data_IF_806755110097
#
_entry.id   IF_806755110097
#
_cell.length_a   1.000
_cell.length_b   1.000
_cell.length_c   1.000
_cell.angle_alpha   90.00
_cell.angle_beta   90.00
_cell.angle_gamma   90.00
#
_symmetry.space_group_name_H-M   'P 1'
#
loop_
_entity.id
_entity.type
_entity.pdbx_description
1 polymer ?
#
# COMPACT_ATOMS: atom_id res chain seq x y z
N UNK A 1 -22.05 -12.37 14.11
CA UNK A 1 -21.10 -12.09 13.39
C UNK A 1 -20.01 -12.11 14.36
N UNK A 2 -18.92 -12.47 14.03
CA UNK A 2 -17.66 -12.23 14.85
C UNK A 2 -17.67 -10.22 14.88
N UNK A 3 -17.15 -9.50 15.46
CA UNK A 3 -16.73 -8.27 14.76
C UNK A 3 -15.52 -8.20 14.01
N UNK A 4 -15.78 -7.57 12.74
CA UNK A 4 -14.72 -7.44 11.34
C UNK A 4 -13.82 -6.23 12.54
N UNK A 5 -12.77 -6.93 11.71
CA UNK A 5 -11.22 -5.95 11.81
C UNK A 5 -11.30 -4.88 10.86
N UNK A 6 -11.21 -3.70 11.56
CA UNK A 6 -11.31 -2.41 11.22
C UNK A 6 -9.79 -2.05 10.78
N UNK A 7 -9.94 -1.84 9.36
CA UNK A 7 -8.42 -1.46 8.59
C UNK A 7 -8.40 -0.47 7.56
N UNK A 8 -6.87 -0.30 8.28
CA UNK A 8 -7.13 1.09 6.59
C UNK A 8 -5.52 0.47 6.13
N UNK A 9 -5.45 0.81 4.65
CA UNK A 9 -4.26 0.36 3.59
C UNK A 9 -3.71 1.35 3.57
N UNK A 10 -2.31 1.57 3.65
CA UNK A 10 -1.55 2.51 3.66
C UNK A 10 -1.11 1.91 1.86
N UNK A 11 -0.86 2.27 0.77
CA UNK A 11 -0.54 1.82 -0.36
C UNK A 11 -0.13 2.92 -1.96
N UNK A 12 0.82 2.06 -2.24
CA UNK A 12 1.32 2.90 -3.62
C UNK A 12 0.76 2.08 -4.76
N UNK A 13 -0.59 2.05 -4.96
CA UNK A 13 -1.05 1.03 -6.16
C UNK A 13 -0.45 0.33 -6.94
N UNK A 14 0.81 -0.41 -6.88
CA UNK A 14 0.71 -1.29 -7.98
C UNK A 14 -0.24 -2.62 -7.84
N UNK A 15 0.14 -3.42 -9.00
CA UNK A 15 -0.72 -4.47 -9.50
C UNK A 15 -0.85 -5.76 -8.13
N UNK A 16 -0.06 -5.69 -7.31
CA UNK A 16 -0.11 -6.51 -6.35
C UNK A 16 -0.74 -5.83 -4.96
N UNK A 17 -0.69 -4.84 -5.08
CA UNK A 17 -1.40 -3.79 -4.15
C UNK A 17 -2.83 -3.65 -4.27
N UNK A 18 -3.04 -3.59 -5.44
CA UNK A 18 -4.27 -4.09 -6.14
C UNK A 18 -5.05 -5.48 -5.75
N UNK A 19 -4.19 -6.39 -6.07
CA UNK A 19 -4.79 -7.80 -5.31
C UNK A 19 -4.86 -7.83 -4.01
N UNK A 20 -4.07 -6.97 -3.06
CA UNK A 20 -4.28 -7.04 -1.73
C UNK A 20 -5.63 -6.04 -1.36
N UNK A 21 -5.95 -4.58 -1.63
CA UNK A 21 -6.93 -4.04 -2.04
C UNK A 21 -8.14 -5.17 -2.23
N UNK A 22 -8.32 -5.58 -3.10
CA UNK A 22 -9.04 -6.01 -3.89
C UNK A 22 -9.92 -7.53 -2.84
N UNK A 23 -8.60 -8.39 -2.22
CA UNK A 23 -8.34 -9.60 -1.24
C UNK A 23 -9.40 -8.94 -0.20
N UNK A 24 -9.00 -7.70 0.54
CA UNK A 24 -9.11 -7.06 1.53
C UNK A 24 -11.00 -6.40 1.49
N UNK A 25 -11.27 -6.32 0.29
CA UNK A 25 -12.84 -6.02 0.30
C UNK A 25 -13.55 -6.97 0.25
N UNK A 26 -13.32 -8.15 -0.27
CA UNK A 26 -13.63 -9.24 -0.10
C UNK A 26 -14.27 -10.43 1.15
N UNK A 27 -13.14 -10.25 2.04
CA UNK A 27 -12.72 -10.45 3.03
C UNK A 27 -13.98 -10.54 4.39
N UNK A 28 -14.56 -11.22 4.61
CA UNK A 28 -16.12 -10.96 5.85
C UNK A 28 -15.21 -10.17 7.32
N UNK A 29 -13.94 -10.72 7.14
CA UNK A 29 -13.35 -10.76 8.62
C UNK A 29 -13.17 -9.29 8.67
N UNK A 30 -12.57 -8.47 7.80
CA UNK A 30 -12.01 -7.18 7.67
C UNK A 30 -13.38 -6.14 7.39
N UNK A 31 -12.74 -4.60 7.81
CA UNK A 31 -13.75 -3.80 7.04
C UNK A 31 -12.60 -2.74 7.04
N UNK A 32 -12.73 -2.21 5.86
CA UNK A 32 -11.69 -1.12 5.26
C UNK A 32 -12.29 -0.16 5.26
N UNK A 33 -11.65 0.68 6.07
CA UNK A 33 -12.40 2.06 6.57
C UNK A 33 -11.28 3.16 5.64
N UNK A 34 -10.74 3.08 5.30
CA UNK A 34 -10.02 4.04 4.07
C UNK A 34 -9.01 3.59 3.65
N UNK A 35 -8.43 4.49 2.51
CA UNK A 35 -7.08 4.11 1.87
C UNK A 35 -6.08 5.46 1.98
N UNK A 36 -5.16 5.29 2.45
CA UNK A 36 -3.78 5.63 2.15
C UNK A 36 -3.02 5.65 1.49
N UNK A 37 -2.72 7.19 0.26
CA UNK A 37 -1.62 6.67 -0.82
C UNK A 37 -0.41 7.54 -0.26
N UNK A 38 0.96 6.61 -0.70
CA UNK A 38 2.31 7.03 -0.80
C UNK A 38 2.88 7.07 -2.21
N UNK A 39 3.86 7.19 -2.63
CA UNK A 39 5.22 7.02 -3.85
C UNK A 39 5.56 5.28 -3.11
N UNK A 40 6.22 4.86 -4.64
CA UNK A 40 6.85 3.63 -4.58
C UNK A 40 6.83 2.96 -6.26
N UNK A 41 6.03 2.16 -6.43
CA UNK A 41 5.67 1.92 -7.65
C UNK A 41 5.56 2.84 -8.71
N UNK A 42 4.49 3.80 -7.90
CA UNK A 42 4.23 5.31 -8.75
C UNK A 42 4.47 6.65 -8.10
N UNK A 43 4.12 7.52 -8.63
CA UNK A 43 4.11 9.08 -7.91
C UNK A 43 3.02 9.04 -7.11
N UNK A 44 2.96 9.45 -5.56
CA UNK A 44 1.44 9.16 -4.86
C UNK A 44 0.54 9.89 -5.87
N UNK A 45 0.28 10.65 -6.35
CA UNK A 45 -0.65 11.64 -7.33
C UNK A 45 -1.15 10.63 -8.13
N UNK A 46 -0.54 9.87 -9.13
CA UNK A 46 -0.53 8.56 -9.72
C UNK A 46 -1.58 6.96 -8.72
N UNK A 47 -0.87 6.94 -7.70
CA UNK A 47 -1.30 6.16 -6.77
C UNK A 47 -2.16 6.65 -5.90
N UNK A 48 -2.56 8.03 -5.96
CA UNK A 48 -4.15 8.44 -5.62
C UNK A 48 -5.34 8.06 -6.13
N UNK A 49 -4.81 8.76 -7.77
CA UNK A 49 -5.83 7.92 -8.89
C UNK A 49 -5.73 6.54 -8.88
N UNK A 50 -4.82 5.97 -8.67
CA UNK A 50 -5.13 4.28 -8.96
C UNK A 50 -5.90 3.80 -8.04
N UNK A 51 -5.63 4.20 -6.54
CA UNK A 51 -6.49 3.83 -5.44
C UNK A 51 -8.01 4.52 -5.91
N UNK A 52 -8.16 5.22 -5.94
CA UNK A 52 -9.99 5.47 -6.54
C UNK A 52 -10.40 4.90 -7.78
N UNK A 53 -9.59 4.52 -8.30
CA UNK A 53 -9.68 3.66 -9.77
C UNK A 53 -10.54 2.20 -9.38
N UNK A 54 -9.42 1.62 -7.94
CA UNK A 54 -9.75 0.39 -7.69
C UNK A 54 -11.38 0.43 -7.08
N UNK A 55 -10.92 1.13 -6.12
CA UNK A 55 -12.60 1.52 -5.30
C UNK A 55 -13.49 1.42 -6.36
N UNK A 56 -13.74 1.90 -7.48
CA UNK A 56 -14.82 2.47 -8.76
C UNK A 56 -15.01 0.98 -9.24
N UNK A 57 -14.13 0.37 -9.32
CA UNK A 57 -14.14 -1.06 -10.04
C UNK A 57 -14.68 -1.90 -9.07
N UNK A 58 -14.46 -1.39 -8.37
CA UNK A 58 -15.04 -2.86 -6.50
C UNK A 58 -16.33 -2.72 -6.04
N UNK A 59 -16.79 -1.20 -6.72
CA UNK A 59 -18.40 -0.83 -6.19
C UNK A 59 -18.50 -0.22 -4.81
N UNK A 60 -16.92 0.21 -4.26
CA UNK A 60 -16.79 0.85 -2.77
C UNK A 60 -16.37 1.87 -2.92
N UNK A 61 -17.11 3.16 -3.52
CA UNK A 61 -16.39 4.49 -3.39
C UNK A 61 -16.71 5.14 -2.12
N UNK A 62 -17.67 4.62 -1.47
CA UNK A 62 -17.69 5.23 0.01
C UNK A 62 -16.54 4.63 0.95
N UNK A 63 -15.72 4.41 0.39
CA UNK A 63 -14.44 3.65 1.30
C UNK A 63 -13.66 5.39 0.60
N UNK A 64 -12.98 6.24 1.74
CA UNK A 64 -12.42 7.33 1.43
C UNK A 64 -10.92 7.27 1.08
N UNK A 65 -10.57 7.60 0.31
CA UNK A 65 -8.77 8.00 0.02
C UNK A 65 -8.15 9.26 0.45
N UNK A 66 -7.20 9.42 0.92
CA UNK A 66 -6.14 10.20 1.69
C UNK A 66 -4.91 10.22 0.62
N UNK A 67 -4.38 11.70 0.19
CA UNK A 67 -3.50 11.66 -0.65
C UNK A 67 -1.91 11.93 0.56
N UNK A 68 -1.69 11.02 0.40
CA UNK A 68 -0.02 10.93 1.49
C UNK A 68 1.21 11.78 1.01
N UNK A 69 2.41 12.12 1.42
CA UNK A 69 3.50 12.65 1.05
C UNK A 69 3.82 12.67 -0.45
N UNK A 70 4.74 13.60 -0.87
CA UNK A 70 5.18 13.42 -1.99
C UNK A 70 6.51 13.16 -2.02
N UNK A 71 6.66 13.44 -0.63
CA UNK A 71 8.55 13.14 -0.37
C UNK A 71 8.88 12.36 0.89
N UNK A 72 10.26 11.21 0.77
CA UNK A 72 10.57 10.92 1.56
C UNK A 72 11.25 11.66 2.91
N UNK A 73 10.91 11.28 4.32
CA UNK A 73 11.56 11.81 5.46
C UNK A 73 12.84 11.84 5.28
N UNK A 74 13.17 13.20 5.19
CA UNK A 74 15.25 13.27 5.79
C UNK A 74 15.09 13.81 7.34
N UNK A 75 16.35 12.81 7.84
CA UNK A 75 16.01 13.29 9.30
C UNK A 75 17.86 13.68 9.42
N UNK A 76 18.62 13.42 8.52
CA UNK A 76 19.79 14.31 8.49
C UNK A 76 20.60 14.60 6.76
N UNK A 77 20.33 15.53 6.72
CA UNK A 77 21.81 16.57 5.72
C UNK A 77 21.61 17.96 6.19
N UNK A 78 22.58 18.66 6.14
CA UNK A 78 22.95 20.21 6.83
C UNK A 78 22.47 20.56 5.70
N UNK A 79 22.25 20.89 4.55
CA UNK A 79 21.43 21.76 3.67
C UNK A 79 19.81 21.08 2.98
N UNK A 80 19.09 21.96 3.54
CA UNK A 80 17.60 22.04 3.19
C UNK A 80 16.74 20.98 3.85
N UNK A 81 15.67 21.39 4.31
CA UNK A 81 14.57 20.73 4.96
C UNK A 81 13.85 20.23 4.13
N UNK A 82 13.99 19.59 3.21
CA UNK A 82 13.46 19.26 1.83
C UNK A 82 13.43 17.96 1.43
N UNK A 83 12.45 17.17 1.75
CA UNK A 83 12.49 15.72 1.49
C UNK A 83 13.16 15.12 0.21
N UNK A 84 13.72 14.21 -0.19
CA UNK A 84 14.44 13.50 -1.06
C UNK A 84 13.65 13.33 -1.83
N UNK A 85 13.70 13.26 -3.12
CA UNK A 85 12.41 12.92 -4.57
C UNK A 85 12.64 11.76 -4.42
N UNK A 86 11.32 10.76 -4.23
CA UNK A 86 11.05 9.37 -4.28
C UNK A 86 11.44 9.07 -5.42
N UNK A 87 12.33 7.68 -4.99
CA UNK A 87 12.42 6.98 -6.22
C UNK A 87 11.86 5.91 -6.60
N UNK A 88 11.25 5.74 -7.93
CA UNK A 88 10.02 5.19 -7.95
C UNK A 88 9.82 3.93 -9.36
N UNK A 89 9.40 2.88 -9.23
CA UNK A 89 9.98 1.33 -9.64
C UNK A 89 8.96 1.09 -11.15
N UNK A 90 8.93 2.26 -11.81
CA UNK A 90 7.79 2.08 -12.95
C UNK A 90 7.86 1.11 -13.82
N UNK A 91 9.13 0.37 -13.73
CA UNK A 91 9.38 -0.71 -14.71
C UNK A 91 8.70 -1.89 -14.60
N UNK A 92 8.66 -2.79 -13.57
CA UNK A 92 7.87 -3.24 -12.71
C UNK A 92 5.98 -3.30 -13.12
N UNK A 93 5.49 -2.36 -12.94
CA UNK A 93 4.27 -2.02 -12.45
C UNK A 93 3.62 -1.22 -13.81
N UNK A 94 4.42 -0.92 -14.64
CA UNK A 94 3.92 -0.01 -16.45
C UNK A 94 3.99 1.45 -15.73
N UNK A 95 3.74 2.50 -16.59
CA UNK A 95 3.80 3.61 -16.62
C UNK A 95 3.00 4.26 -15.72
N UNK A 96 1.81 3.58 -15.85
CA UNK A 96 0.55 3.89 -14.88
C UNK A 96 0.07 3.32 -13.58
N UNK A 97 1.41 2.31 -13.19
CA UNK A 97 1.94 1.24 -11.98
C UNK A 97 -0.01 0.30 -11.82
N UNK A 98 -0.64 -0.11 -13.08
CA UNK A 98 -2.00 -1.09 -13.34
C UNK A 98 -1.53 -2.04 -14.27
N UNK A 99 -0.18 -2.20 -15.27
CA UNK A 99 -0.23 -2.52 -16.32
C UNK A 99 -0.27 -2.23 -17.65
N UNK A 100 -0.57 -0.91 -17.56
CA UNK A 100 -0.48 -0.19 -19.01
C UNK A 100 -2.47 -0.27 -19.48
N UNK A 101 -3.27 0.27 -18.36
CA UNK A 101 -4.39 -0.21 -18.84
C UNK A 101 -4.94 0.62 -19.85
N UNK A 102 -4.54 1.91 -19.27
CA UNK A 102 -5.31 3.18 -19.73
C UNK A 102 -6.81 3.06 -19.70
N UNK A 103 -7.34 3.35 -18.17
CA UNK A 103 -8.68 3.31 -17.26
C UNK A 103 -9.07 5.02 -17.94
N UNK A 104 -10.18 5.37 -17.89
CA UNK A 104 -10.79 6.89 -17.76
C UNK A 104 -9.92 7.24 -16.49
N UNK A 105 -9.71 8.03 -16.61
CA UNK A 105 -9.52 8.82 -14.96
C UNK A 105 -11.29 8.47 -13.97
N UNK A 106 -10.91 8.41 -12.96
CA UNK A 106 -11.72 7.84 -11.81
C UNK A 106 -12.54 8.85 -11.49
N UNK A 107 -13.88 9.11 -11.07
CA UNK A 107 -15.04 10.02 -11.09
C UNK A 107 -14.92 10.96 -9.74
N UNK A 108 -14.20 9.68 -8.91
CA UNK A 108 -14.36 9.97 -7.32
C UNK A 108 -13.17 11.08 -7.12
N UNK A 109 -12.90 11.93 -6.32
CA UNK A 109 -11.34 12.54 -5.36
C UNK A 109 -11.61 12.04 -4.22
N UNK A 110 -9.52 11.96 -4.25
CA UNK A 110 -9.16 11.78 -2.48
C UNK A 110 -10.06 13.30 -1.90
N UNK A 111 -9.91 12.71 -0.57
CA UNK A 111 -10.61 13.69 1.09
C UNK A 111 -9.49 14.85 0.95
N UNK A 112 -9.88 15.74 1.34
CA UNK A 112 -8.79 16.99 1.47
C UNK A 112 -7.58 16.59 2.42
N UNK A 113 -7.93 16.06 3.77
CA UNK A 113 -7.31 15.39 4.31
C UNK A 113 -6.05 14.57 3.72
N UNK A 114 -4.87 14.98 4.69
CA UNK A 114 -3.52 14.55 4.35
C UNK A 114 -3.73 12.88 5.09
N UNK A 115 -3.11 12.04 4.31
CA UNK A 115 -3.28 11.10 5.14
C UNK A 115 -2.23 10.66 6.17
N UNK A 116 -1.33 11.33 7.06
CA UNK A 116 -0.86 11.50 8.31
C UNK A 116 -1.92 11.95 9.07
N UNK A 117 -2.95 13.07 8.61
CA UNK A 117 -3.91 13.45 9.43
C UNK A 117 -4.49 12.19 9.43
N UNK A 118 -5.23 11.49 8.22
CA UNK A 118 -6.46 10.79 8.32
C UNK A 118 -6.21 9.54 9.22
N UNK A 119 -4.71 9.28 9.76
CA UNK A 119 -4.40 7.81 9.86
C UNK A 119 -4.37 8.47 11.82
N UNK A 120 -4.04 9.87 11.92
CA UNK A 120 -3.94 9.70 13.71
C UNK A 120 -5.71 10.40 13.66
N UNK A 121 -6.46 11.10 13.29
CA UNK A 121 -7.21 11.12 13.30
C UNK A 121 -8.67 9.70 13.64
N UNK A 122 -8.50 8.50 12.29
CA UNK A 122 -9.14 7.57 12.77
C UNK A 122 -8.33 6.75 13.81
N UNK A 123 -7.53 6.43 14.14
CA UNK A 123 -7.54 5.74 15.15
C UNK A 123 -7.46 6.57 16.71
N UNK A 124 -7.72 8.22 16.94
CA UNK A 124 -8.31 8.89 17.74
C UNK A 124 -9.75 8.07 17.67
N UNK A 125 -10.82 8.24 17.11
CA UNK A 125 -11.43 7.69 17.17
C UNK A 125 -11.82 6.80 17.44
N UNK A 126 -11.34 5.19 17.27
CA UNK A 126 -11.13 3.95 17.15
C UNK A 126 -9.67 3.55 18.13
N UNK A 127 -9.32 4.30 19.70
CA UNK A 127 -8.29 3.53 20.13
C UNK A 127 -8.38 1.97 20.68
N UNK A 128 -7.07 1.82 19.81
CA UNK A 128 -6.52 0.41 20.27
C UNK A 128 -6.97 -0.66 19.01
N UNK A 129 -8.14 -0.35 18.34
CA UNK A 129 -8.91 -0.86 17.25
C UNK A 129 -8.43 -1.30 15.63
N UNK A 130 -7.84 0.10 15.15
CA UNK A 130 -7.48 0.05 14.08
C UNK A 130 -5.88 -1.02 13.87
N UNK A 131 -6.25 -1.38 12.99
CA UNK A 131 -5.26 -2.06 12.14
C UNK A 131 -4.04 -1.64 10.96
N UNK A 132 -3.23 -0.77 10.65
CA UNK A 132 -2.54 0.18 9.54
C UNK A 132 -1.98 -1.12 8.91
N UNK A 133 -2.62 -1.40 7.77
CA UNK A 133 -1.72 -2.65 6.66
C UNK A 133 -0.99 -1.48 5.83
N UNK A 134 0.33 -1.17 5.65
CA UNK A 134 1.18 -0.88 5.13
C UNK A 134 2.04 -2.01 3.93
N UNK A 135 1.56 -1.44 2.71
CA UNK A 135 2.03 -2.01 1.53
C UNK A 135 3.26 -1.49 0.99
N UNK A 136 3.47 -0.33 0.94
CA UNK A 136 4.45 0.77 0.79
C UNK A 136 5.82 1.46 1.71
N UNK A 137 5.93 2.33 1.33
CA UNK A 137 7.33 3.02 2.11
C UNK A 137 6.61 3.91 3.16
N UNK A 138 6.74 4.10 4.26
CA UNK A 138 6.41 4.21 5.73
C UNK A 138 6.38 5.30 6.00
N UNK A 139 6.57 6.60 4.87
CA UNK A 139 6.50 7.66 5.04
C UNK A 139 5.49 8.44 5.76
N UNK A 140 3.86 7.79 5.37
CA UNK A 140 2.59 8.87 5.81
C UNK A 140 2.46 7.90 7.06
N UNK A 141 2.80 6.96 7.68
CA UNK A 141 3.17 6.51 9.23
C UNK A 141 4.01 6.78 10.21
N UNK A 142 4.68 7.39 9.44
CA UNK A 142 5.80 8.23 10.65
C UNK A 142 6.24 9.45 10.46
N UNK A 143 5.18 9.94 9.15
CA UNK A 143 4.36 11.39 9.58
C UNK A 143 3.77 11.44 10.69
N UNK A 144 2.44 10.71 10.66
CA UNK A 144 1.55 10.28 11.60
C UNK A 144 1.75 10.40 13.00
N UNK A 145 3.09 9.41 13.25
CA UNK A 145 3.93 9.45 15.02
C UNK A 145 4.63 10.91 14.77
N UNK A 146 5.49 11.50 14.08
CA UNK A 146 6.11 12.92 14.33
C UNK A 146 4.83 13.67 14.61
N UNK A 147 3.61 14.18 14.03
CA UNK A 147 2.61 14.80 14.11
C UNK A 147 1.85 14.40 15.52
N UNK A 148 1.43 13.72 15.93
CA UNK A 148 0.73 13.23 16.81
C UNK A 148 1.55 11.75 17.32
N UNK A 149 2.31 11.85 18.92
CA UNK A 149 2.70 10.96 19.31
C UNK A 149 1.58 9.84 19.94
N UNK A 150 0.58 10.21 20.44
CA UNK A 150 -0.30 9.49 20.87
C UNK A 150 -1.03 8.29 19.74
N UNK A 151 -0.47 8.58 18.55
CA UNK A 151 -0.71 7.73 17.50
C UNK A 151 -0.02 6.49 17.84
N UNK A 152 0.74 6.53 18.50
CA UNK A 152 1.53 5.39 18.90
C UNK A 152 0.55 4.28 20.03
N UNK A 153 -0.20 5.07 20.66
CA UNK A 153 -0.69 4.48 21.93
C UNK A 153 -2.38 4.35 21.39
N UNK A 154 -2.93 4.84 20.16
CA UNK A 154 -4.15 4.70 19.60
C UNK A 154 -3.90 3.74 18.92
N UNK A 155 -2.92 3.74 17.81
CA UNK A 155 -3.40 2.41 16.91
C UNK A 155 -3.17 1.13 17.50
N UNK A 156 -4.42 -0.13 17.26
CA UNK A 156 -4.24 -1.31 17.75
C UNK A 156 -2.75 -1.84 17.12
N UNK A 157 -2.47 -1.98 15.92
CA UNK A 157 -1.88 -2.51 15.26
C UNK A 157 -0.92 -2.05 14.00
N UNK A 158 0.14 -2.18 13.42
CA UNK A 158 1.02 -1.71 12.10
C UNK A 158 1.71 -3.28 11.96
N UNK A 159 0.85 -3.73 10.70
CA UNK A 159 1.38 -4.68 9.74
C UNK A 159 1.96 -4.00 8.48
N UNK A 160 3.61 -4.75 7.91
CA UNK A 160 3.82 -3.82 7.16
C UNK A 160 4.54 -4.21 6.05
N UNK A 161 4.23 -4.57 4.91
CA UNK A 161 5.15 -5.51 4.16
C UNK A 161 6.64 -5.09 4.01
N UNK A 162 7.55 -5.61 4.42
CA UNK A 162 8.89 -4.96 3.79
C UNK A 162 10.00 -5.77 4.58
N UNK A 163 11.23 -5.48 4.02
CA UNK A 163 12.35 -5.80 4.92
C UNK A 163 12.70 -7.01 4.40
N UNK A 164 14.13 -7.62 5.01
CA UNK A 164 14.58 -8.99 5.21
C UNK A 164 14.92 -9.33 5.84
N UNK A 165 14.84 -10.19 6.36
CA UNK A 165 14.91 -10.92 7.63
C UNK A 165 15.98 -12.14 7.31
N UNK A 166 17.07 -12.22 7.99
CA UNK A 166 17.21 -13.77 7.70
C UNK A 166 17.90 -14.46 6.35
N UNK A 167 17.79 -12.98 5.26
CA UNK A 167 18.06 -13.93 4.14
C UNK A 167 19.49 -13.39 3.70
N UNK A 168 20.40 -14.26 2.99
CA UNK A 168 21.37 -14.02 2.09
C UNK A 168 21.05 -13.55 0.82
N UNK A 169 21.45 -12.19 0.80
CA UNK A 169 20.99 -11.66 -0.87
C UNK A 169 22.60 -11.33 -1.10
N UNK A 170 22.77 -11.89 -2.67
CA UNK A 170 24.56 -11.56 -3.06
C UNK A 170 23.75 -10.21 -4.29
N UNK A 171 23.02 -9.82 -4.10
CA UNK A 171 22.86 -8.21 -5.46
C UNK A 171 22.47 -7.38 -4.10
N UNK A 172 22.97 -6.55 -3.62
CA UNK A 172 22.98 -5.59 -2.61
C UNK A 172 22.21 -5.83 -1.36
N UNK A 173 22.69 -5.91 0.04
CA UNK A 173 22.35 -6.45 1.24
C UNK A 173 21.31 -5.26 1.94
N UNK A 174 20.98 -4.53 1.22
CA UNK A 174 20.89 -2.97 1.92
C UNK A 174 19.05 -2.68 1.45
N UNK A 175 18.26 -3.52 1.77
CA UNK A 175 17.01 -2.59 1.86
C UNK A 175 15.86 -3.28 0.79
N UNK A 176 14.76 -4.42 1.28
CA UNK A 176 13.67 -4.51 0.25
C UNK A 176 13.17 -2.91 -0.45
N UNK A 177 12.26 -2.73 -1.12
CA UNK A 177 11.64 -1.64 -1.97
C UNK A 177 10.83 -1.05 -1.01
N UNK A 178 10.42 -1.40 -0.33
CA UNK A 178 9.37 -0.43 0.57
C UNK A 178 10.44 0.45 1.41
N UNK A 179 11.23 -0.40 2.56
CA UNK A 179 12.08 -0.09 3.38
C UNK A 179 13.16 1.21 2.61
N UNK A 180 13.42 0.15 1.11
CA UNK A 180 14.50 1.34 0.68
C UNK A 180 13.73 2.81 0.10
N UNK A 181 12.78 2.92 -0.03
CA UNK A 181 12.20 3.94 -0.14
C UNK A 181 11.79 4.64 0.47
N UNK A 182 12.05 5.03 2.09
CA UNK A 182 12.42 5.86 3.18
C UNK A 182 12.49 5.21 4.05
N UNK A 183 13.34 4.93 4.02
CA UNK A 183 14.55 4.05 5.07
C UNK A 183 14.91 5.06 6.81
N UNK A 184 14.31 6.44 6.49
CA UNK A 184 14.29 7.22 8.18
C UNK A 184 12.95 6.80 8.56
N UNK A 185 12.28 7.01 7.55
CA UNK A 185 10.40 6.52 7.96
C UNK A 185 10.46 5.51 8.49
N UNK A 186 10.75 4.69 7.78
CA UNK A 186 10.85 3.10 8.54
C UNK A 186 11.70 2.53 9.78
N UNK A 187 12.57 3.14 10.24
CA UNK A 187 13.46 3.74 11.51
C UNK A 187 12.85 4.12 12.16
N UNK A 188 12.08 5.46 11.95
CA UNK A 188 10.74 5.97 13.12
C UNK A 188 9.76 4.32 13.31
N UNK A 189 9.40 4.11 12.66
CA UNK A 189 8.02 2.66 12.27
C UNK A 189 8.49 1.65 13.31
N UNK A 190 10.10 1.44 13.04
CA UNK A 190 10.20 0.29 13.65
C UNK A 190 10.68 0.51 15.24
N UNK A 191 11.32 1.90 15.62
CA UNK A 191 12.22 2.33 16.99
C UNK A 191 11.00 2.79 17.63
N UNK A 192 9.28 2.75 17.19
CA UNK A 192 8.59 3.74 17.66
C UNK A 192 7.74 2.88 18.99
N UNK A 193 7.95 2.11 19.34
CA UNK A 193 6.79 1.29 20.21
C UNK A 193 5.62 0.52 20.21
N UNK A 194 4.89 1.12 18.91
CA UNK A 194 3.79 0.35 17.94
C UNK A 194 3.60 -1.29 18.70
N UNK A 195 2.83 -1.24 18.40
CA UNK A 195 2.65 -3.15 18.13
C UNK A 195 2.95 -3.25 16.62
N UNK A 196 4.25 -3.35 16.26
CA UNK A 196 4.56 -3.67 14.56
C UNK A 196 4.75 -5.51 14.65
N UNK A 197 4.17 -5.53 13.32
CA UNK A 197 4.52 -6.88 12.46
C UNK A 197 5.27 -6.75 11.13
N UNK A 198 6.25 -7.20 11.04
CA UNK A 198 6.64 -6.83 9.46
C UNK A 198 6.87 -8.15 8.93
N UNK A 199 6.20 -8.63 7.28
CA UNK A 199 6.20 -8.96 6.76
C UNK A 199 7.55 -9.20 5.17
N UNK A 200 8.32 -9.63 6.12
CA UNK A 200 9.24 -9.39 4.58
C UNK A 200 9.87 -10.20 3.92
N UNK A 201 10.45 -10.14 2.70
CA UNK A 201 11.05 -10.77 1.64
C UNK A 201 11.18 -12.54 1.77
N UNK A 202 11.50 -12.14 3.19
CA UNK A 202 11.92 -14.36 3.68
C UNK A 202 10.84 -14.75 3.75
N UNK A 203 9.74 -14.40 3.97
CA UNK A 203 7.96 -15.07 3.75
C UNK A 203 7.59 -14.88 2.57
N UNK A 204 7.77 -13.31 2.12
CA UNK A 204 6.17 -13.50 0.98
C UNK A 204 6.97 -14.58 -0.90
N UNK A 205 8.23 -14.26 -0.67
CA UNK A 205 8.86 -14.87 -1.76
C UNK A 205 8.72 -16.75 -1.50
N UNK A 206 8.47 -17.29 -0.37
CA UNK A 206 7.72 -18.45 -0.70
C UNK A 206 5.96 -18.80 -0.79
N UNK A 207 5.74 -17.70 -1.12
CA UNK A 207 4.18 -17.79 -1.36
C UNK A 207 3.97 -17.27 -2.57
N UNK A 208 4.30 -18.48 -3.60
CA UNK A 208 3.71 -18.26 -5.08
C UNK A 208 2.49 -18.32 -5.34
N UNK A 209 1.78 -17.69 -6.82
CA UNK A 209 0.67 -17.98 -7.17
C UNK A 209 1.06 -18.50 -8.90
N UNK A 210 1.31 -19.73 -9.13
CA UNK A 210 1.08 -20.57 -10.28
C UNK A 210 -0.25 -20.21 -11.13
N UNK A 211 0.25 -20.09 -12.49
CA UNK A 211 -0.58 -19.95 -13.41
C UNK A 211 -1.48 -20.81 -13.27
N UNK A 212 -1.99 -21.97 -12.69
CA UNK A 212 -2.44 -22.74 -12.63
C UNK A 212 -4.06 -22.16 -11.45
N UNK A 213 -3.19 -21.85 -10.77
CA UNK A 213 -3.81 -20.96 -9.50
C UNK A 213 -4.63 -19.68 -10.17
N UNK A 214 -3.60 -19.33 -11.22
CA UNK A 214 -4.80 -18.10 -11.58
C UNK A 214 -5.54 -18.40 -12.78
N UNK A 215 -5.75 -19.59 -13.39
CA UNK A 215 -6.54 -20.18 -14.10
C UNK A 215 -8.03 -20.57 -13.04
N UNK A 216 -7.83 -21.14 -12.56
CA UNK A 216 -9.13 -21.28 -10.99
C UNK A 216 -9.41 -20.10 -10.59
N UNK A 217 -8.91 -19.12 -10.17
CA UNK A 217 -9.82 -18.20 -10.14
C UNK A 217 -10.58 -17.35 -10.85
N UNK A 218 -9.95 -17.18 -12.29
CA UNK A 218 -11.08 -16.89 -13.20
C UNK A 218 -11.84 -17.93 -13.56
N UNK A 219 -12.03 -19.15 -13.48
CA UNK A 219 -12.94 -19.84 -13.22
C UNK A 219 -14.01 -20.02 -12.82
N UNK A 220 -13.38 -20.07 -10.72
CA UNK A 220 -14.35 -19.78 -9.98
C UNK A 220 -15.38 -18.50 -9.89
N UNK A 221 -14.72 -17.74 -10.90
CA UNK A 221 -15.23 -16.14 -10.39
C UNK A 221 -15.47 -15.05 -11.50
N UNK A 222 -16.03 -16.51 -12.23
CA UNK A 222 -16.04 -15.42 -14.05
C UNK A 222 -17.06 -14.62 -13.98
N UNK A 223 -18.06 -13.92 -12.36
CA UNK A 223 -18.87 -12.98 -12.64
C UNK A 223 -18.54 -11.78 -11.98
N UNK A 224 -16.98 -11.38 -11.93
CA UNK A 224 -16.70 -10.50 -10.82
C UNK A 224 -16.00 -9.20 -11.90
N UNK A 225 -15.85 -8.15 -11.90
CA UNK A 225 -15.01 -7.29 -12.68
C UNK A 225 -14.01 -7.12 -12.70
N UNK A 226 -13.14 -7.69 -10.86
CA UNK A 226 -12.21 -7.61 -10.44
C UNK A 226 -11.03 -8.33 -11.13
N UNK A 227 -11.36 -9.37 -11.04
CA UNK A 227 -10.28 -10.56 -11.58
C UNK A 227 -10.43 -10.45 -13.21
N UNK A 228 -10.82 -9.61 -14.27
CA UNK A 228 -10.91 -9.51 -15.54
C UNK A 228 -9.67 -8.06 -15.31
N UNK A 229 -9.72 -7.80 -14.46
CA UNK A 229 -9.12 -6.18 -13.95
C UNK A 229 -7.52 -7.02 -13.55
N UNK A 230 -7.37 -7.79 -12.73
CA UNK A 230 -6.18 -8.34 -12.47
C UNK A 230 -5.56 -9.13 -13.48
N UNK A 231 -6.44 -9.59 -14.30
CA UNK A 231 -6.00 -10.45 -15.64
C UNK A 231 -5.60 -9.55 -16.60
N UNK A 232 -6.08 -8.65 -17.07
CA UNK A 232 -5.73 -7.41 -18.00
C UNK A 232 -4.12 -6.72 -16.96
N UNK A 233 -4.16 -6.57 -15.76
CA UNK A 233 -2.43 -6.19 -15.45
C UNK A 233 -1.57 -7.03 -15.54
N UNK A 234 -1.83 -8.56 -14.93
CA UNK A 234 -0.77 -9.12 -15.20
C UNK A 234 -0.29 -9.64 -16.73
N UNK A 235 -1.29 -10.20 -17.55
CA UNK A 235 -0.89 -10.15 -19.06
C UNK A 235 -1.47 -9.77 -20.29
N UNK A 236 -1.17 -8.26 -20.24
CA UNK A 236 -1.11 -7.25 -21.27
C UNK A 236 -0.10 -6.49 -21.81
N UNK A 237 1.22 -7.50 -21.27
CA UNK A 237 2.81 -7.09 -21.59
C UNK A 237 2.99 -8.29 -22.30
N UNK A 238 2.37 -9.20 -21.48
CA UNK A 238 2.68 -10.89 -22.28
C UNK A 238 2.41 -10.80 -23.81
N UNK A 239 1.57 -10.04 -23.94
CA UNK A 239 1.29 -10.10 -26.04
C UNK A 239 1.86 -9.34 -26.75
N UNK A 240 3.10 -8.41 -26.24
CA UNK A 240 3.90 -7.60 -27.17
C UNK A 240 4.93 -8.72 -27.71
N UNK A 241 5.80 -9.75 -27.76
CA UNK A 241 6.59 -10.78 -27.85
C UNK A 241 5.88 -11.78 -28.50
N UNK A 242 5.03 -11.43 -29.68
CA UNK A 242 4.88 -12.83 -30.60
C UNK A 242 4.31 -11.82 -31.78
#
# INVERSE_FOLDING_TARGET
MAERKKIIIDTDPGIDDAMAIFLALQSPEIEVIGLTTIFGNVHTTLATRNALHLLEVAGRTDIPVAEGSHFAITICTASSHKGTKPRVADSKHGVDGLGNQNFPPPNGKPIDQSAADFLTHQASLFPGKITVVALAPLTNIALAIQSDPRFIKNVGQIILLGGGFLVNEEVNPAAEANIFGDPDAADIVFTCGANVMAIGINITRQVILSGICFVILLIDCYSQCLLRLIWSMLFRDAYRYN
#
